data_IF_936875652850
#
_entry.id   IF_936875652850
#
_cell.length_a   1.000
_cell.length_b   1.000
_cell.length_c   1.000
_cell.angle_alpha   90.00
_cell.angle_beta   90.00
_cell.angle_gamma   90.00
#
_symmetry.space_group_name_H-M   'P 1'
#
loop_
_entity.id
_entity.type
_entity.pdbx_description
1 polymer ?
#
# COMPACT_ATOMS: atom_id res chain seq x y z
N UNK A 1 2.09 -15.47 38.99
CA UNK A 1 1.89 -13.96 38.80
C UNK A 1 2.42 -13.67 37.70
N UNK A 2 1.23 -13.87 36.55
CA UNK A 2 1.21 -12.74 34.94
C UNK A 2 1.79 -11.54 35.43
N UNK A 3 2.78 -11.43 34.84
CA UNK A 3 3.17 -9.88 34.19
C UNK A 3 2.36 -8.97 33.80
N UNK A 4 1.92 -7.96 34.28
CA UNK A 4 1.33 -6.66 33.54
C UNK A 4 1.63 -6.59 32.45
N UNK A 5 1.43 -7.32 31.21
CA UNK A 5 1.61 -6.95 29.76
C UNK A 5 1.42 -5.23 29.95
N UNK A 6 2.07 -4.54 29.56
CA UNK A 6 1.81 -2.56 29.14
C UNK A 6 1.28 -3.08 27.97
N UNK A 7 0.40 -3.04 28.04
CA UNK A 7 -0.41 -2.44 26.54
C UNK A 7 -0.07 -1.22 26.03
N UNK A 8 1.10 -1.41 25.12
CA UNK A 8 1.70 -0.20 24.35
C UNK A 8 0.70 0.43 23.36
N UNK A 9 0.12 1.41 23.19
CA UNK A 9 -0.87 2.23 22.54
C UNK A 9 0.45 2.18 20.81
N UNK A 10 -0.34 1.68 19.77
CA UNK A 10 0.78 1.64 19.04
C UNK A 10 0.43 3.22 18.27
N UNK A 11 1.66 3.53 17.82
CA UNK A 11 1.64 4.84 16.86
C UNK A 11 0.70 4.22 15.64
N UNK A 12 0.26 4.91 14.67
CA UNK A 12 -0.53 4.07 13.58
C UNK A 12 0.18 5.10 12.41
N UNK A 13 0.85 4.65 11.41
CA UNK A 13 0.94 5.28 9.93
C UNK A 13 0.38 5.01 8.92
N UNK A 14 -0.16 5.40 8.27
CA UNK A 14 -0.57 5.34 6.75
C UNK A 14 0.03 5.88 5.78
N UNK A 15 0.42 4.74 4.83
CA UNK A 15 1.39 4.85 4.02
C UNK A 15 0.84 4.77 2.36
N UNK A 16 0.11 6.00 1.74
CA UNK A 16 -1.46 5.40 1.17
C UNK A 16 0.15 6.40 -0.41
N UNK A 17 -1.08 5.87 -1.33
CA UNK A 17 -0.61 6.32 -3.15
C UNK A 17 -1.34 5.08 -3.87
N UNK A 18 -1.12 5.37 -5.14
CA UNK A 18 -1.31 4.55 -6.54
C UNK A 18 -0.58 3.63 -6.26
N UNK A 19 -0.59 2.79 -7.36
CA UNK A 19 0.27 1.42 -8.02
C UNK A 19 1.49 1.96 -7.86
N UNK A 20 2.32 1.26 -7.71
CA UNK A 20 3.37 1.56 -8.21
C UNK A 20 4.22 3.32 -7.52
N UNK A 21 3.91 4.07 -6.48
CA UNK A 21 3.59 5.04 -6.08
C UNK A 21 5.33 5.20 -5.24
N UNK A 22 5.94 4.14 -5.19
CA UNK A 22 7.24 3.48 -4.34
C UNK A 22 6.81 3.59 -2.87
N UNK A 23 5.54 3.35 -2.37
CA UNK A 23 4.93 3.02 -1.23
C UNK A 23 5.95 1.69 -0.44
N UNK A 24 6.65 0.73 -0.64
CA UNK A 24 6.74 -0.35 -0.25
C UNK A 24 8.28 0.28 -0.18
N UNK A 25 9.25 0.77 -1.00
CA UNK A 25 10.45 1.31 -0.84
C UNK A 25 10.45 2.77 0.05
N UNK A 26 9.53 3.36 0.13
CA UNK A 26 9.40 4.91 1.33
C UNK A 26 9.37 3.63 3.14
N UNK A 27 7.82 2.51 2.94
CA UNK A 27 7.96 2.02 3.67
C UNK A 27 9.29 1.16 4.72
N UNK A 28 10.01 0.43 3.45
CA UNK A 28 11.51 0.31 3.69
C UNK A 28 11.99 1.13 4.72
N UNK A 29 12.35 2.36 4.06
CA UNK A 29 12.94 3.46 4.76
C UNK A 29 12.67 4.09 6.38
N UNK A 30 11.16 4.00 6.36
CA UNK A 30 10.39 3.82 7.65
C UNK A 30 10.49 3.05 8.31
N UNK A 31 10.44 1.82 7.91
CA UNK A 31 11.08 0.50 9.15
C UNK A 31 12.66 0.99 9.64
N UNK A 32 13.64 1.18 8.99
CA UNK A 32 15.02 0.76 8.85
C UNK A 32 15.20 2.34 10.15
N UNK A 33 14.61 3.42 9.50
CA UNK A 33 14.32 4.72 10.76
C UNK A 33 14.43 4.44 12.34
N UNK A 34 13.08 3.80 12.60
CA UNK A 34 12.42 3.45 13.17
C UNK A 34 12.84 2.23 13.96
N UNK A 35 13.32 1.08 12.98
CA UNK A 35 13.97 -0.19 13.98
C UNK A 35 12.87 -1.20 13.57
N UNK A 36 13.25 -2.06 12.71
CA UNK A 36 12.36 -3.21 12.21
C UNK A 36 12.08 -3.90 13.84
N UNK A 37 12.71 -4.10 15.06
CA UNK A 37 12.04 -4.79 16.27
C UNK A 37 11.24 -3.87 16.88
N UNK A 38 11.22 -2.38 16.52
CA UNK A 38 9.45 -2.17 17.26
C UNK A 38 8.64 -1.42 15.99
N UNK A 39 8.34 -1.93 14.38
CA UNK A 39 7.77 -1.71 13.76
C UNK A 39 6.82 -3.08 13.56
N UNK A 40 5.66 -3.25 13.05
CA UNK A 40 4.89 -4.53 12.42
C UNK A 40 4.29 -3.52 11.12
N UNK A 41 4.24 -3.99 10.10
CA UNK A 41 3.56 -3.59 8.82
C UNK A 41 2.49 -4.50 8.19
N UNK A 42 1.68 -3.87 7.53
CA UNK A 42 0.46 -4.35 6.95
C UNK A 42 -0.05 -3.59 5.65
N UNK A 43 -0.37 -4.36 4.66
CA UNK A 43 -0.70 -4.20 3.71
C UNK A 43 -1.92 -4.11 3.54
N UNK A 44 -2.53 -2.94 3.04
CA UNK A 44 -4.56 -2.92 2.35
C UNK A 44 -4.62 -3.81 1.69
N UNK A 45 -3.45 -3.92 0.28
CA UNK A 45 -3.84 -4.85 -0.58
C UNK A 45 -4.09 -6.27 -0.55
N UNK A 46 -3.91 -6.51 0.93
CA UNK A 46 -3.95 -8.12 1.04
C UNK A 46 -5.73 -8.31 1.71
N UNK A 47 -6.42 -7.50 1.43
CA UNK A 47 -7.81 -7.46 1.64
C UNK A 47 -8.65 -7.44 0.95
N UNK A 48 -8.19 -8.07 -0.26
CA UNK A 48 -9.49 -7.87 -1.71
C UNK A 48 -9.67 -9.22 -1.42
N UNK A 49 -11.14 -8.95 -1.79
CA UNK A 49 -12.51 -9.92 -2.21
C UNK A 49 -12.14 -11.44 -2.94
N UNK A 50 -11.68 -10.99 -4.12
CA UNK A 50 -11.53 -11.78 -5.44
C UNK A 50 -9.69 -12.08 -5.66
N UNK A 51 -9.66 -13.10 -6.42
CA UNK A 51 -8.25 -13.22 -6.77
C UNK A 51 -8.12 -12.59 -8.33
N UNK A 52 -6.92 -12.75 -8.92
CA UNK A 52 -6.84 -12.02 -10.45
C UNK A 52 -8.01 -12.47 -11.07
N UNK A 53 -7.54 -13.84 -10.94
CA UNK A 53 -8.51 -14.46 -12.61
C UNK A 53 -10.39 -14.31 -12.04
N UNK A 54 -10.64 -13.74 -10.81
CA UNK A 54 -12.35 -13.62 -10.60
C UNK A 54 -12.07 -11.96 -10.96
N UNK A 55 -10.72 -11.43 -10.43
CA UNK A 55 -11.00 -9.59 -11.08
C UNK A 55 -11.35 -9.70 -12.68
N UNK A 56 -10.48 -10.22 -13.01
CA UNK A 56 -10.71 -9.99 -14.71
C UNK A 56 -12.15 -10.67 -15.04
N UNK A 57 -12.83 -11.54 -14.37
CA UNK A 57 -14.09 -11.81 -15.02
C UNK A 57 -15.08 -11.22 -14.68
N UNK A 58 -15.12 -10.96 -13.07
CA UNK A 58 -16.37 -9.74 -12.91
C UNK A 58 -16.05 -8.29 -13.43
N UNK A 59 -15.00 -7.93 -13.85
CA UNK A 59 -14.58 -6.76 -14.44
C UNK A 59 -13.73 -5.44 -13.27
N UNK A 60 -13.59 -6.01 -12.19
CA UNK A 60 -13.12 -5.43 -10.67
C UNK A 60 -11.75 -4.82 -10.88
N UNK A 61 -11.44 -3.82 -10.26
CA UNK A 61 -9.89 -3.47 -10.56
C UNK A 61 -9.96 -3.31 -8.99
N UNK A 62 -8.49 -3.73 -8.65
CA UNK A 62 -8.17 -4.13 -7.07
C UNK A 62 -8.12 -2.52 -5.96
N UNK A 63 -7.92 -1.23 -6.88
CA UNK A 63 -8.73 0.01 -6.80
C UNK A 63 -10.01 0.16 -6.39
N UNK A 64 -10.97 -0.80 -6.74
CA UNK A 64 -12.28 -0.17 -6.37
C UNK A 64 -12.72 -1.10 -4.78
N UNK A 65 -13.26 -0.20 -3.72
CA UNK A 65 -13.18 -0.67 -2.88
C UNK A 65 -14.38 -1.75 -2.47
N UNK A 66 -15.22 -1.96 -3.61
CA UNK A 66 -15.98 -2.42 -3.86
C UNK A 66 -15.35 -4.22 -4.18
N UNK A 67 -14.14 -4.06 -4.56
CA UNK A 67 -13.51 -5.24 -4.78
C UNK A 67 -12.76 -5.69 -3.43
N UNK A 68 -12.82 -4.81 -2.27
CA UNK A 68 -12.27 -5.55 -0.96
C UNK A 68 -12.71 -5.11 0.18
N UNK A 69 -12.63 -5.67 1.01
CA UNK A 69 -13.02 -6.11 2.54
C UNK A 69 -12.55 -5.03 3.55
N UNK A 70 -13.01 -4.10 2.80
CA UNK A 70 -13.58 -2.65 3.30
C UNK A 70 -13.80 -2.27 5.12
N UNK A 71 -14.59 -2.95 5.00
CA UNK A 71 -15.56 -3.02 6.15
C UNK A 71 -14.14 -4.01 7.92
N UNK A 72 -13.92 -5.26 7.21
CA UNK A 72 -12.77 -5.90 8.33
C UNK A 72 -11.49 -5.18 8.38
N UNK A 73 -10.94 -4.52 7.36
CA UNK A 73 -9.63 -3.37 7.10
C UNK A 73 -9.75 -2.54 8.24
N UNK A 74 -11.34 -1.82 8.01
CA UNK A 74 -11.78 -0.96 9.94
C UNK A 74 -11.69 -2.01 10.83
N UNK A 75 -11.88 -2.72 11.05
CA UNK A 75 -12.12 -3.43 11.76
C UNK A 75 -10.49 -4.00 12.52
N UNK A 76 -9.91 -4.36 11.90
CA UNK A 76 -8.26 -4.78 11.79
C UNK A 76 -7.51 -3.57 12.15
N UNK A 77 -7.13 -2.42 11.55
CA UNK A 77 -6.92 -1.56 12.06
C UNK A 77 -7.67 -0.70 13.14
N UNK A 78 -9.10 -1.09 14.36
CA UNK A 78 -8.90 -0.30 15.09
C UNK A 78 -8.53 -1.52 16.34
N UNK A 79 -8.58 -2.98 15.91
CA UNK A 79 -8.29 -3.56 16.77
C UNK A 79 -6.28 -3.36 17.10
N UNK A 80 -5.51 -3.14 16.11
CA UNK A 80 -4.16 -3.01 16.03
C UNK A 80 -3.89 -1.34 16.83
N UNK A 81 -4.91 -0.26 16.54
CA UNK A 81 -4.70 1.01 17.08
C UNK A 81 -4.63 0.49 18.74
N UNK A 82 -5.54 -0.27 18.96
CA UNK A 82 -5.85 -0.78 20.60
C UNK A 82 -4.63 -1.30 21.22
N UNK A 83 -3.68 -2.00 20.42
CA UNK A 83 -2.58 -2.82 20.94
C UNK A 83 -3.45 -4.26 20.85
N UNK A 84 -4.17 -4.45 20.48
CA UNK A 84 -5.01 -6.05 20.09
C UNK A 84 -3.91 -6.71 19.03
N UNK A 85 -3.99 -7.95 19.02
CA UNK A 85 -3.35 -8.93 17.29
C UNK A 85 -4.46 -9.02 16.42
N UNK A 86 -4.21 -9.40 14.98
CA UNK A 86 -5.23 -9.65 14.31
C UNK A 86 -4.63 -10.69 13.44
N UNK A 87 -5.80 -11.45 12.70
CA UNK A 87 -5.21 -12.52 11.84
C UNK A 87 -5.96 -12.06 10.54
N UNK A 88 -4.98 -11.48 10.27
CA UNK A 88 -5.52 -10.91 8.60
C UNK A 88 -4.73 -11.96 7.07
N UNK A 89 -5.70 -11.42 6.07
CA UNK A 89 -5.42 -12.14 5.06
C UNK A 89 -4.30 -12.01 4.43
N UNK A 90 -3.81 -12.83 3.37
CA UNK A 90 -2.59 -12.48 2.65
C UNK A 90 -2.67 -12.87 1.17
N UNK A 91 -2.34 -11.85 0.33
CA UNK A 91 -2.46 -11.73 -1.00
C UNK A 91 -1.13 -11.99 -1.52
N UNK A 92 -1.00 -13.30 -2.32
CA UNK A 92 0.08 -13.29 -2.84
C UNK A 92 0.36 -12.63 -4.41
N UNK A 93 1.07 -11.51 -4.52
CA UNK A 93 0.75 -10.92 -5.82
C UNK A 93 1.46 -11.63 -6.44
N UNK A 94 2.54 -12.19 -6.44
CA UNK A 94 3.19 -13.30 -7.24
C UNK A 94 2.19 -14.23 -8.35
N UNK A 95 2.10 -15.21 -8.18
CA UNK A 95 0.84 -15.76 -7.89
C UNK A 95 -0.67 -15.20 -8.23
N UNK A 96 -0.95 -14.43 -7.84
CA UNK A 96 -1.97 -13.38 -7.98
C UNK A 96 -3.46 -13.93 -6.86
N UNK A 97 -3.47 -15.07 -5.93
CA UNK A 97 -4.41 -15.57 -5.17
C UNK A 97 -3.93 -15.53 -4.01
N UNK A 98 -4.40 -15.76 -3.20
CA UNK A 98 -5.03 -16.14 -1.34
C UNK A 98 -3.72 -16.92 -0.84
N UNK A 99 -2.72 -16.46 0.32
CA UNK A 99 -2.15 -17.47 0.81
C UNK A 99 -2.56 -17.54 2.15
N UNK A 100 -1.89 -18.57 3.41
CA UNK A 100 -2.56 -18.89 4.48
C UNK A 100 -2.34 -17.32 5.03
N UNK A 101 -3.45 -16.73 6.35
CA UNK A 101 -3.92 -15.64 6.67
C UNK A 101 -2.74 -15.67 7.54
N UNK A 102 -2.22 -14.45 7.78
CA UNK A 102 -0.71 -13.90 9.11
C UNK A 102 -1.11 -13.53 10.29
N UNK A 103 -0.37 -14.12 11.79
CA UNK A 103 -1.13 -13.04 12.78
C UNK A 103 0.13 -12.26 12.95
N UNK A 104 -1.30 -10.98 13.00
CA UNK A 104 0.42 -9.83 13.68
C UNK A 104 -0.54 -9.57 14.70
N UNK A 105 0.93 -9.11 15.06
CA UNK A 105 1.11 -8.85 16.96
C UNK A 105 1.06 -7.27 17.18
N UNK A 106 0.94 -6.28 17.62
CA UNK A 106 0.73 -4.86 17.21
C UNK A 106 2.14 -4.50 18.28
N UNK A 107 2.82 -3.34 17.71
CA UNK A 107 4.00 -3.28 17.84
C UNK A 107 4.33 -1.52 18.46
N UNK A 108 5.34 -1.23 18.54
CA UNK A 108 5.20 0.29 19.02
C UNK A 108 5.28 0.93 18.21
N UNK A 109 5.37 1.07 16.90
CA UNK A 109 4.97 1.30 15.71
C UNK A 109 4.19 0.53 14.28
N UNK A 110 3.16 0.85 13.62
CA UNK A 110 2.71 0.08 12.88
C UNK A 110 2.18 1.04 11.79
N UNK A 111 2.87 -0.07 10.74
CA UNK A 111 3.01 1.22 8.90
C UNK A 111 1.50 0.30 8.44
N UNK A 112 0.88 0.94 7.64
CA UNK A 112 -0.24 0.75 7.18
C UNK A 112 -0.29 1.19 5.99
N UNK A 113 0.23 0.39 4.92
CA UNK A 113 0.78 0.64 3.56
C UNK A 113 -0.16 0.13 2.64
N UNK A 114 -0.72 0.62 1.44
CA UNK A 114 -1.57 0.07 0.27
C UNK A 114 -2.50 1.45 -0.94
N UNK A 115 -3.49 0.76 -1.52
CA UNK A 115 -3.77 1.90 -2.18
C UNK A 115 -5.20 2.32 -1.74
N UNK A 116 -6.20 1.34 -0.58
CA UNK A 116 -7.43 1.87 0.13
C UNK A 116 -7.21 2.91 1.64
N UNK A 117 -6.08 2.96 1.77
CA UNK A 117 -5.41 2.84 3.80
C UNK A 117 -6.39 4.46 4.17
N UNK A 118 -6.64 5.38 3.11
CA UNK A 118 -7.89 6.50 3.55
C UNK A 118 -8.70 6.31 3.07
N UNK A 119 -9.25 5.71 2.29
CA UNK A 119 -10.71 5.73 1.69
C UNK A 119 -11.80 5.68 2.93
N UNK A 120 -11.83 5.42 3.94
CA UNK A 120 -13.15 5.59 4.77
C UNK A 120 -12.86 6.13 6.30
N UNK A 121 -13.63 6.98 6.72
CA UNK A 121 -13.32 7.65 8.07
C UNK A 121 -12.76 6.77 9.09
N UNK A 122 -13.34 5.63 9.63
CA UNK A 122 -13.54 4.52 10.44
C UNK A 122 -12.05 4.26 10.65
N UNK A 123 -11.07 4.24 9.23
CA UNK A 123 -9.56 4.12 9.29
C UNK A 123 -8.84 4.95 9.28
N UNK A 124 -9.34 6.36 8.59
CA UNK A 124 -8.52 7.08 9.04
C UNK A 124 -8.47 7.87 10.31
N UNK A 125 -9.69 7.79 11.07
CA UNK A 125 -9.59 7.53 12.73
C UNK A 125 -8.60 6.94 13.13
N UNK A 126 -8.20 5.47 13.03
CA UNK A 126 -6.69 5.16 13.33
C UNK A 126 -5.78 5.87 13.37
N UNK A 127 -5.10 6.86 12.61
CA UNK A 127 -3.78 6.81 12.06
C UNK A 127 -3.53 7.81 12.98
N UNK A 128 -2.06 8.25 13.58
CA UNK A 128 -2.00 9.51 14.18
C UNK A 128 -0.77 10.12 12.87
N UNK A 129 0.06 9.39 12.26
CA UNK A 129 -0.09 10.02 10.49
C UNK A 129 -0.02 9.98 9.22
N UNK A 130 -0.78 10.36 8.33
CA UNK A 130 -1.46 9.57 6.88
C UNK A 130 -0.34 10.19 5.71
N UNK A 131 0.55 9.56 5.23
CA UNK A 131 1.09 10.46 4.04
C UNK A 131 0.91 9.15 2.70
N UNK A 132 0.69 10.35 2.03
CA UNK A 132 -0.21 10.34 0.89
C UNK A 132 1.54 10.23 -0.34
N UNK A 133 1.74 9.40 -0.93
CA UNK A 133 2.84 9.42 -1.78
C UNK A 133 2.28 9.82 -3.79
N UNK A 134 3.01 11.18 -4.22
CA UNK A 134 2.21 11.27 -5.34
C UNK A 134 3.52 12.08 -6.13
N UNK A 135 3.88 10.77 -6.61
CA UNK A 135 4.61 11.28 -8.19
C UNK A 135 4.59 11.35 -8.81
N UNK A 136 5.06 12.54 -9.70
CA UNK A 136 4.13 12.22 -11.48
C UNK A 136 4.04 11.15 -12.65
N UNK A 137 2.90 11.30 -13.20
CA UNK A 137 2.07 10.26 -13.68
C UNK A 137 3.12 9.38 -14.81
N UNK A 138 3.89 10.41 -15.13
CA UNK A 138 5.04 9.85 -16.25
C UNK A 138 5.96 8.56 -15.74
N UNK A 139 6.38 9.10 -14.85
CA UNK A 139 7.16 8.20 -13.41
C UNK A 139 6.87 7.47 -13.13
N UNK A 140 5.57 7.29 -12.41
CA UNK A 140 5.16 5.81 -11.65
C UNK A 140 4.68 4.96 -12.73
N UNK A 141 4.40 5.39 -14.19
CA UNK A 141 4.20 4.63 -15.34
C UNK A 141 4.85 3.64 -15.67
N UNK A 142 6.95 4.57 -15.40
CA UNK A 142 8.12 4.45 -15.84
C UNK A 142 8.21 2.96 -15.31
N UNK A 143 7.86 3.39 -13.64
CA UNK A 143 8.14 2.48 -12.44
C UNK A 143 7.33 1.41 -12.76
N UNK A 144 6.32 1.09 -13.01
CA UNK A 144 5.02 0.73 -13.29
C UNK A 144 5.61 -0.66 -14.03
N UNK A 145 5.78 -0.61 -15.29
CA UNK A 145 6.64 -1.31 -16.34
C UNK A 145 7.67 -1.63 -16.21
N UNK A 146 8.86 -1.17 -15.81
CA UNK A 146 9.85 -1.65 -15.05
C UNK A 146 9.53 -3.06 -14.33
N UNK A 147 8.82 -2.89 -13.09
CA UNK A 147 8.69 -3.58 -12.17
C UNK A 147 7.87 -4.94 -12.68
N UNK A 148 6.88 -4.48 -13.38
CA UNK A 148 5.61 -5.36 -13.32
C UNK A 148 6.16 -6.41 -14.73
N UNK A 149 7.05 -5.74 -15.53
CA UNK A 149 7.99 -6.62 -16.58
C UNK A 149 9.02 -7.61 -16.10
N UNK A 150 9.83 -6.94 -14.89
CA UNK A 150 11.35 -7.52 -14.60
C UNK A 150 10.57 -8.58 -13.53
N UNK A 151 9.28 -8.78 -12.80
CA UNK A 151 9.19 -9.14 -11.49
C UNK A 151 7.79 -10.12 -11.68
N UNK A 152 6.58 -10.17 -12.71
CA UNK A 152 5.79 -10.36 -13.47
C UNK A 152 5.61 -10.97 -14.59
N UNK A 153 6.45 -10.81 -15.02
CA UNK A 153 6.79 -11.53 -16.34
C UNK A 153 5.62 -10.85 -17.74
N UNK A 154 5.14 -9.45 -17.33
CA UNK A 154 4.13 -8.69 -18.39
C UNK A 154 5.09 -7.93 -19.64
N UNK A 155 4.86 -7.69 -20.15
CA UNK A 155 4.96 -6.88 -21.53
C UNK A 155 4.81 -5.13 -21.27
N UNK A 156 5.43 -4.35 -21.85
CA UNK A 156 5.17 -3.26 -21.68
C UNK A 156 3.72 -2.61 -22.09
N UNK A 157 3.23 -3.61 -22.99
CA UNK A 157 1.80 -3.22 -23.66
C UNK A 157 1.47 -2.87 -22.53
N UNK A 158 1.11 -4.43 -22.00
CA UNK A 158 0.25 -4.99 -21.15
C UNK A 158 0.03 -4.65 -19.94
N UNK A 159 1.14 -3.59 -19.52
CA UNK A 159 1.10 -2.68 -18.01
C UNK A 159 0.26 -1.53 -18.25
N UNK A 160 0.90 -1.11 -19.23
CA UNK A 160 -0.21 0.01 -20.28
C UNK A 160 -1.72 0.07 -20.60
N UNK A 161 -1.93 -0.77 -20.87
CA UNK A 161 -3.36 -1.35 -21.25
C UNK A 161 -3.49 -1.25 -19.52
N UNK A 162 -3.11 -2.25 -18.80
CA UNK A 162 -3.36 -2.27 -17.14
C UNK A 162 -3.75 -0.87 -16.40
N UNK A 163 -3.01 0.31 -16.97
CA UNK A 163 -2.94 1.44 -16.66
C UNK A 163 -3.97 2.27 -16.25
N UNK A 164 -4.73 2.17 -18.16
CA UNK A 164 -5.68 2.82 -18.83
C UNK A 164 -6.91 2.15 -18.33
N UNK A 165 -7.12 0.61 -17.93
CA UNK A 165 -8.65 0.53 -17.84
C UNK A 165 -8.58 1.14 -15.93
N UNK A 166 -7.53 0.88 -15.53
CA UNK A 166 -7.65 1.26 -13.43
C UNK A 166 -7.49 2.68 -13.65
N UNK A 167 -7.82 3.63 -14.46
CA UNK A 167 -7.45 5.38 -14.48
C UNK A 167 -8.75 5.63 -14.04
N UNK A 168 -9.91 5.16 -14.45
CA UNK A 168 -11.39 5.53 -13.79
C UNK A 168 -11.43 5.34 -12.10
N UNK A 169 -10.77 4.23 -11.52
CA UNK A 169 -10.68 3.96 -10.14
C UNK A 169 -10.11 4.96 -9.27
N UNK A 170 -8.36 4.77 -10.25
CA UNK A 170 -7.57 5.78 -9.45
C UNK A 170 -8.10 7.17 -9.44
N UNK A 171 -8.46 7.69 -10.22
CA UNK A 171 -8.79 8.91 -9.91
C UNK A 171 -10.32 8.97 -8.83
N UNK A 172 -11.03 8.08 -8.88
CA UNK A 172 -12.38 7.84 -8.40
C UNK A 172 -12.00 7.50 -6.49
N UNK A 173 -11.11 7.15 -6.77
CA UNK A 173 -10.82 6.34 -5.43
C UNK A 173 -9.50 6.45 -4.62
N UNK A 174 -8.43 6.52 -5.45
CA UNK A 174 -6.70 6.86 -4.81
C UNK A 174 -6.59 8.10 -4.87
N UNK A 175 -6.77 9.34 -5.86
CA UNK A 175 -6.17 10.19 -5.54
C UNK A 175 -6.68 11.35 -4.90
N UNK A 176 -8.20 11.08 -4.47
CA UNK A 176 -9.06 11.51 -3.81
C UNK A 176 -8.44 11.42 -2.20
N UNK A 177 -7.72 10.35 -1.73
CA UNK A 177 -7.14 10.12 -0.36
C UNK A 177 -5.78 11.32 -0.05
N UNK A 178 -5.45 11.92 -1.18
CA UNK A 178 -4.27 12.58 -1.11
C UNK A 178 -5.07 14.13 -0.39
N UNK A 179 -5.95 14.65 -0.08
CA UNK A 179 -6.49 15.60 0.44
C UNK A 179 -7.09 15.41 2.01
N UNK A 180 -7.19 13.84 1.93
CA UNK A 180 -7.24 13.26 3.74
C UNK A 180 -5.66 12.96 4.22
N UNK A 181 -4.58 12.84 3.53
CA UNK A 181 -2.93 12.88 4.40
C UNK A 181 -2.78 14.25 4.96
N UNK A 182 -2.35 14.22 5.62
CA UNK A 182 -1.82 15.34 7.07
C UNK A 182 -0.20 15.14 6.18
N UNK A 183 0.63 14.58 5.28
CA UNK A 183 2.11 14.87 4.48
C UNK A 183 1.74 14.13 2.88
N UNK A 184 2.20 14.80 2.00
CA UNK A 184 1.85 14.92 0.60
C UNK A 184 3.70 14.77 0.07
N UNK A 185 4.15 13.78 -0.18
CA UNK A 185 5.18 13.33 -0.90
C UNK A 185 5.16 13.61 -1.72
N UNK A 186 6.21 14.67 -2.73
CA UNK A 186 6.21 14.60 -4.43
C UNK A 186 7.56 14.09 -4.46
N UNK A 187 7.83 13.87 -5.36
CA UNK A 187 8.92 13.59 -6.42
C UNK A 187 9.13 14.24 -7.46
N UNK A 188 10.74 14.86 -7.17
CA UNK A 188 11.30 15.84 -8.40
C UNK A 188 12.44 15.34 -8.48
N UNK A 189 13.14 15.58 -9.90
CA UNK A 189 14.34 15.33 -9.97
C UNK A 189 15.32 16.04 -9.51
N UNK A 190 16.17 15.91 -9.24
CA UNK A 190 17.37 16.75 -8.43
C UNK A 190 17.94 17.66 -9.92
N UNK A 191 18.06 18.44 -9.38
CA UNK A 191 18.67 19.91 -9.80
C UNK A 191 19.18 19.56 -11.17
N UNK A 192 18.89 19.94 -12.52
CA UNK A 192 19.92 19.95 -13.21
C UNK A 192 19.54 18.17 -14.24
N UNK A 193 18.28 17.42 -13.83
CA UNK A 193 18.60 15.70 -14.31
C UNK A 193 17.20 15.91 -15.30
N UNK A 194 17.24 16.10 -16.39
CA UNK A 194 15.71 15.63 -16.89
C UNK A 194 15.98 14.12 -16.69
N UNK A 195 14.60 13.63 -15.80
CA UNK A 195 14.30 12.00 -16.00
C UNK A 195 14.20 11.44 -17.66
N UNK A 196 14.78 11.60 -18.31
CA UNK A 196 15.10 11.34 -19.65
C UNK A 196 14.95 9.64 -20.06
N UNK A 197 15.96 9.13 -18.65
CA UNK A 197 16.27 7.67 -19.28
C UNK A 197 16.50 7.29 -18.22
N UNK A 198 16.10 5.69 -17.82
CA UNK A 198 15.77 4.83 -16.80
C UNK A 198 17.36 4.65 -16.14
N UNK A 199 17.36 4.89 -15.20
CA UNK A 199 18.86 4.76 -14.60
C UNK A 199 19.00 3.32 -14.66
N UNK A 200 20.15 2.54 -15.61
CA UNK A 200 20.34 1.01 -15.62
C UNK A 200 20.71 0.52 -14.03
N UNK A 201 20.00 -0.71 -14.09
CA UNK A 201 19.66 -1.68 -12.57
C UNK A 201 21.58 -1.84 -12.13
N UNK A 202 22.07 -1.34 -12.14
CA UNK A 202 23.62 -1.66 -11.53
C UNK A 202 24.00 -0.73 -10.95
N UNK A 203 23.54 0.50 -11.02
CA UNK A 203 24.35 1.86 -9.97
C UNK A 203 23.55 1.30 -8.83
N UNK A 204 22.56 0.46 -8.37
CA UNK A 204 21.89 1.15 -6.71
C UNK A 204 22.69 0.18 -5.78
#
# INVERSE_FOLDING_TARGET
>A
MKGMETVVTPVMLAIVGDSAAGKTTFTDGVVALLGDKRVATVCTDDYHRYDRVQRRELDVTPLDPDGNYMDIMAQHLRLLAAGEPILKPVYDHSHGTFAPPEYVVARQFMVIEGLLGLTTKPMRDCYAVKVFLDPPEDLRSRWKIQRDCAKRGYTPNQVTAELERREPDSAAFIRPQREKADIVVRFEPPDGLMLTEPVAAEEL
#
